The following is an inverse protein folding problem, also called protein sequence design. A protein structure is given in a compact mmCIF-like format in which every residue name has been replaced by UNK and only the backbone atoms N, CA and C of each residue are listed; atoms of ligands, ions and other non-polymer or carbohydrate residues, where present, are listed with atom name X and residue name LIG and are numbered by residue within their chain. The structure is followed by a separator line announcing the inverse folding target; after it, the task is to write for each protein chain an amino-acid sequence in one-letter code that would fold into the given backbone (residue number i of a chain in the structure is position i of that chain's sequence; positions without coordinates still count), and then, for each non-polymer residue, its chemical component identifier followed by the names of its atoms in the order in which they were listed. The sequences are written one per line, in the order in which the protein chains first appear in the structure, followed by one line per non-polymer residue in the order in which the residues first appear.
data_IF_218608191298
#
_entry.id   IF_218608191298
#
_cell.length_a   1.000
_cell.length_b   1.000
_cell.length_c   1.000
_cell.angle_alpha   90.00
_cell.angle_beta   90.00
_cell.angle_gamma   90.00
#
_symmetry.space_group_name_H-M   'P 1'
#
loop_
_entity.id
_entity.type
_entity.pdbx_description
1 polymer ?
#
# COMPACT_ATOMS: atom_id res chain seq x y z
N UNK A 1 -10.84 -6.07 -25.70
CA UNK A 1 -11.03 -7.53 -24.28
C UNK A 1 -10.52 -7.09 -23.04
N UNK A 2 -11.55 -6.57 -21.96
CA UNK A 2 -10.87 -6.03 -20.88
C UNK A 2 -10.28 -7.45 -20.40
N UNK A 3 -8.86 -6.74 -19.89
CA UNK A 3 -8.23 -8.04 -18.72
C UNK A 3 -8.83 -7.57 -17.63
N UNK A 4 -9.51 -8.71 -16.94
CA UNK A 4 -10.12 -8.82 -15.37
C UNK A 4 -8.24 -8.82 -14.73
N UNK A 5 -7.91 -7.57 -13.75
CA UNK A 5 -6.75 -7.64 -13.11
C UNK A 5 -7.39 -8.13 -11.65
N UNK A 6 -6.34 -8.98 -11.01
CA UNK A 6 -6.66 -9.89 -10.06
C UNK A 6 -5.91 -8.83 -9.21
N UNK A 7 -6.60 -7.44 -8.92
CA UNK A 7 -6.13 -6.31 -7.94
C UNK A 7 -5.85 -6.94 -6.40
N UNK A 8 -6.65 -7.54 -6.29
CA UNK A 8 -6.50 -8.56 -4.71
C UNK A 8 -4.94 -9.44 -4.56
N UNK A 9 -4.30 -9.15 -5.49
CA UNK A 9 -2.71 -10.01 -4.95
C UNK A 9 -1.87 -9.20 -5.31
N UNK A 10 -1.74 -7.37 -5.69
CA UNK A 10 -0.68 -6.71 -6.02
C UNK A 10 -1.17 -6.02 -5.20
N UNK A 11 -2.01 -5.28 -4.57
CA UNK A 11 -2.33 -3.95 -3.54
C UNK A 11 -2.80 -4.39 -2.49
N UNK A 12 -3.00 -3.43 -1.44
CA UNK A 12 -2.39 -2.75 -1.48
C UNK A 12 -1.34 -2.83 -0.93
N UNK A 13 -0.05 -2.15 -1.06
CA UNK A 13 0.96 -2.20 -0.69
C UNK A 13 1.53 -0.29 -0.15
N UNK A 14 2.95 -0.38 0.77
CA UNK A 14 3.30 0.60 0.98
C UNK A 14 4.80 1.22 0.50
N UNK A 15 5.27 1.73 -0.13
CA UNK A 15 6.55 1.92 -0.46
C UNK A 15 6.77 3.41 0.35
N UNK A 16 7.51 3.57 1.62
CA UNK A 16 8.29 3.60 2.68
C UNK A 16 9.76 4.24 2.09
N UNK A 17 9.67 5.30 1.95
CA UNK A 17 11.31 6.33 1.80
C UNK A 17 12.23 6.21 2.90
N UNK A 18 12.88 5.49 2.96
CA UNK A 18 14.11 5.33 3.86
C UNK A 18 15.14 6.33 3.98
N UNK A 19 16.07 6.11 2.46
CA UNK A 19 17.12 7.02 2.39
C UNK A 19 16.71 7.79 1.26
N UNK A 20 17.58 8.40 1.08
CA UNK A 20 17.43 9.54 -0.80
C UNK A 20 17.57 8.26 -1.82
N UNK A 21 17.04 7.92 -2.76
CA UNK A 21 16.69 7.24 -3.63
C UNK A 21 16.98 5.33 -3.26
N UNK A 22 16.95 5.18 -1.54
CA UNK A 22 16.24 4.02 -1.26
C UNK A 22 15.03 4.00 -0.74
N UNK A 23 14.42 3.08 -1.41
CA UNK A 23 13.05 2.64 -1.00
C UNK A 23 12.49 1.43 -0.69
N UNK A 24 11.50 0.90 0.66
CA UNK A 24 11.04 -0.33 0.90
C UNK A 24 10.23 -0.32 0.68
N UNK A 25 9.72 -1.48 -0.14
CA UNK A 25 8.40 -2.41 -0.18
C UNK A 25 7.80 -2.95 0.77
N UNK A 26 6.50 -2.49 1.52
CA UNK A 26 5.93 -3.10 2.83
C UNK A 26 4.60 -3.56 1.85
N UNK A 27 4.30 -4.86 2.30
CA UNK A 27 3.18 -5.52 1.83
C UNK A 27 2.14 -5.47 2.83
N UNK A 28 0.61 -5.26 2.30
CA UNK A 28 -0.51 -5.40 3.35
C UNK A 28 -1.37 -6.75 3.36
N UNK A 29 -1.07 -6.59 4.38
CA UNK A 29 -2.14 -8.30 4.61
C UNK A 29 -3.07 -8.34 6.02
N UNK A 30 -4.46 -8.08 4.84
CA UNK A 30 -5.59 -8.09 5.57
C UNK A 30 -5.98 -9.45 6.48
N UNK A 31 -5.95 -9.06 7.70
CA UNK A 31 -6.60 -10.33 9.37
C UNK A 31 -8.10 -10.38 8.86
N UNK A 32 -8.85 -11.27 9.38
CA UNK A 32 -10.40 -11.11 9.40
C UNK A 32 -10.59 -10.99 11.34
N UNK A 33 -9.29 -11.55 11.96
CA UNK A 33 -9.41 -11.24 13.63
C UNK A 33 -9.49 -9.78 13.99
N UNK A 34 -11.01 -10.20 14.80
CA UNK A 34 -11.42 -8.54 15.14
C UNK A 34 -10.53 -7.40 16.09
N UNK A 35 -11.25 -6.32 15.95
CA UNK A 35 -10.67 -5.11 16.55
C UNK A 35 -9.40 -4.42 16.70
N UNK A 36 -8.87 -3.41 16.13
CA UNK A 36 -7.47 -2.78 16.02
C UNK A 36 -6.73 -3.12 14.62
N UNK A 37 -6.38 -2.47 13.64
CA UNK A 37 -5.16 -2.50 12.58
C UNK A 37 -4.02 -2.39 14.06
N UNK A 38 -3.60 -3.60 14.00
CA UNK A 38 -1.86 -3.77 15.00
C UNK A 38 -0.92 -4.13 14.05
N UNK A 39 0.26 -2.87 13.83
CA UNK A 39 1.20 -3.04 13.20
C UNK A 39 2.10 -3.86 13.48
N UNK A 40 2.19 -5.11 13.04
CA UNK A 40 3.27 -6.01 13.16
C UNK A 40 4.46 -6.05 12.57
N UNK A 41 5.62 -5.01 13.17
CA UNK A 41 6.99 -4.73 12.49
C UNK A 41 7.68 -6.10 12.77
N UNK A 42 7.28 -6.95 11.96
CA UNK A 42 8.29 -8.27 12.13
C UNK A 42 9.64 -8.20 11.72
N UNK A 43 10.37 -7.77 13.21
CA UNK A 43 11.71 -7.33 12.41
C UNK A 43 12.58 -8.19 12.06
N UNK A 44 13.04 -7.91 10.56
CA UNK A 44 14.45 -8.31 10.12
C UNK A 44 14.27 -9.49 8.35
N UNK A 45 12.49 -9.24 8.33
CA UNK A 45 12.79 -10.06 7.28
C UNK A 45 10.95 -9.44 6.14
N UNK A 46 11.26 -8.18 5.56
CA UNK A 46 10.37 -8.14 4.51
C UNK A 46 9.54 -7.38 5.31
N UNK A 47 9.25 -6.29 5.48
CA UNK A 47 8.47 -5.16 6.78
C UNK A 47 6.64 -6.05 6.13
N UNK A 48 5.92 -7.17 6.66
CA UNK A 48 4.33 -6.51 6.52
C UNK A 48 3.60 -5.72 7.34
N UNK A 49 2.41 -5.54 6.76
CA UNK A 49 1.69 -4.78 7.24
C UNK A 49 0.28 -5.01 7.59
N UNK A 50 -0.03 -5.80 9.08
CA UNK A 50 -1.37 -6.50 8.74
C UNK A 50 -2.40 -5.10 9.75
N UNK A 51 -3.23 -5.51 8.69
CA UNK A 51 -4.49 -4.60 8.81
C UNK A 51 -5.99 -5.31 8.63
N UNK A 52 -6.24 -5.49 10.46
CA UNK A 52 -7.35 -6.00 10.85
C UNK A 52 -8.97 -5.67 11.07
N UNK A 53 -9.70 -6.49 9.96
CA UNK A 53 -10.63 -5.67 9.61
C UNK A 53 -12.09 -7.05 9.97
N UNK A 54 -13.33 -6.17 10.32
CA UNK A 54 -14.14 -6.80 10.57
C UNK A 54 -15.26 -6.88 8.90
N UNK A 55 -15.17 -6.50 7.90
CA UNK A 55 -15.67 -6.60 6.77
C UNK A 55 -14.52 -7.27 5.49
N UNK A 56 -15.11 -7.23 4.65
CA UNK A 56 -13.97 -7.13 2.92
C UNK A 56 -13.46 -6.34 2.92
N UNK A 57 -12.11 -6.00 2.99
CA UNK A 57 -11.46 -4.82 2.34
C UNK A 57 -12.06 -4.35 0.77
N UNK A 58 -12.65 -5.71 0.28
CA UNK A 58 -12.32 -5.29 -1.42
C UNK A 58 -14.37 -4.79 -1.40
N UNK A 59 -14.03 -3.49 -2.34
CA UNK A 59 -14.91 -3.10 -2.90
C UNK A 59 -15.89 -4.24 -3.91
N UNK A 60 -17.06 -4.32 -5.04
CA UNK A 60 -17.74 -4.96 -5.97
C UNK A 60 -16.73 -5.13 -6.81
N UNK A 61 -16.39 -3.77 -7.35
CA UNK A 61 -15.22 -3.93 -8.32
C UNK A 61 -14.06 -4.07 -8.36
N UNK A 62 -13.75 -4.88 -7.36
CA UNK A 62 -12.47 -5.44 -7.03
C UNK A 62 -11.16 -4.25 -6.39
N UNK A 63 -11.74 -3.38 -6.32
CA UNK A 63 -10.80 -2.03 -5.75
C UNK A 63 -11.09 -2.02 -4.40
N UNK A 64 -10.11 -1.66 -3.49
CA UNK A 64 -10.37 -1.63 -2.29
C UNK A 64 -11.27 -0.70 -1.79
N UNK A 65 -12.24 -1.09 -0.65
CA UNK A 65 -13.45 0.08 -0.43
C UNK A 65 -12.64 1.15 -0.15
N UNK A 66 -13.47 2.60 0.06
CA UNK A 66 -13.02 3.85 0.60
C UNK A 66 -12.63 3.50 1.90
N UNK A 67 -13.19 3.17 2.82
CA UNK A 67 -13.37 3.10 4.33
C UNK A 67 -11.69 2.23 4.58
N UNK A 68 -11.97 0.86 3.94
CA UNK A 68 -10.52 0.66 4.24
C UNK A 68 -9.59 1.44 3.76
N UNK A 69 -9.66 2.13 3.07
CA UNK A 69 -8.44 2.62 2.08
C UNK A 69 -8.21 4.16 3.02
N UNK A 70 -9.18 4.62 3.68
CA UNK A 70 -8.90 5.86 4.79
C UNK A 70 -8.56 5.21 6.33
N UNK A 71 -8.73 3.65 6.13
CA UNK A 71 -8.03 3.52 7.57
C UNK A 71 -6.91 3.07 7.35
N UNK A 72 -6.52 2.14 6.31
CA UNK A 72 -5.08 2.40 5.59
C UNK A 72 -4.23 3.62 5.81
N UNK A 73 -4.82 4.74 5.33
CA UNK A 73 -4.34 6.10 5.35
C UNK A 73 -4.01 6.79 6.96
N UNK A 74 -4.43 6.68 7.50
CA UNK A 74 -4.79 6.90 9.23
C UNK A 74 -3.24 5.85 9.94
N UNK A 75 -3.12 4.60 9.81
CA UNK A 75 -2.15 3.70 9.97
C UNK A 75 -0.74 4.31 9.18
N UNK A 76 -0.50 4.68 7.93
CA UNK A 76 0.62 5.10 7.19
C UNK A 76 1.00 6.48 8.06
N UNK A 77 -0.22 7.42 8.29
CA UNK A 77 0.55 9.40 8.83
C UNK A 77 0.63 8.29 10.26
N UNK A 78 0.32 7.47 10.98
CA UNK A 78 0.91 6.99 11.90
C UNK A 78 2.62 6.69 12.42
N UNK A 79 2.74 5.85 11.15
CA UNK A 79 4.31 4.98 10.89
C UNK A 79 5.12 6.09 10.54
N UNK A 80 4.47 6.85 9.34
CA UNK A 80 5.69 7.73 8.56
C UNK A 80 5.82 9.21 9.81
N UNK A 81 5.02 9.40 10.45
CA UNK A 81 5.13 10.65 12.01
C UNK A 81 6.46 9.12 12.95
N UNK A 82 5.70 8.39 13.28
CA UNK A 82 6.87 7.89 14.33
C UNK A 82 8.05 7.33 13.38
N UNK A 83 8.08 6.99 12.34
CA UNK A 83 9.42 7.08 11.80
C UNK A 83 10.50 8.08 11.17
N UNK A 84 9.76 9.06 11.02
CA UNK A 84 10.24 10.55 10.57
C UNK A 84 10.70 10.03 9.41
N UNK A 85 9.91 9.29 8.51
CA UNK A 85 10.21 8.91 6.75
C UNK A 85 8.82 9.51 6.19
N UNK A 86 8.66 9.42 4.77
CA UNK A 86 7.73 10.04 3.78
C UNK A 86 7.28 8.39 3.04
N UNK A 87 6.30 8.19 3.45
CA UNK A 87 5.31 7.37 2.81
C UNK A 87 4.68 7.44 1.59
N UNK A 88 4.08 5.88 1.00
CA UNK A 88 3.52 6.13 -0.51
C UNK A 88 2.32 4.61 -0.81
N UNK A 89 1.22 5.05 0.40
CA UNK A 89 0.49 3.75 0.10
C UNK A 89 -0.27 3.97 -1.47
N UNK A 90 -0.16 2.67 -1.91
CA UNK A 90 -0.94 2.49 -3.36
C UNK A 90 -1.33 1.38 -3.15
N UNK A 91 -2.58 1.87 -3.68
CA UNK A 91 -4.09 1.10 -3.73
C UNK A 91 -4.48 0.08 -5.03
N UNK A 92 -4.43 1.04 -5.96
CA UNK A 92 -4.50 0.25 -7.23
C UNK A 92 -3.12 0.68 -8.12
N UNK A 93 -3.34 0.42 -9.50
CA UNK A 93 -2.21 0.90 -10.59
C UNK A 93 -1.89 2.24 -10.57
N UNK A 94 -3.24 2.93 -10.42
CA UNK A 94 -3.71 4.60 -10.67
C UNK A 94 -3.57 5.44 -9.86
N UNK A 95 -3.55 4.72 -8.48
CA UNK A 95 -4.47 5.36 -6.93
C UNK A 95 -2.61 5.10 -6.23
N UNK A 96 -2.75 6.18 -5.70
CA UNK A 96 -1.75 6.05 -4.69
C UNK A 96 -1.44 7.69 -3.81
N UNK A 97 -1.44 7.29 -2.92
CA UNK A 97 -1.46 8.45 -1.08
C UNK A 97 -0.25 8.90 -0.92
N UNK A 98 0.56 9.70 -1.24
CA UNK A 98 1.58 10.26 -0.56
C UNK A 98 1.66 10.85 0.86
N UNK A 99 1.84 9.86 1.91
CA UNK A 99 2.28 10.49 3.09
C UNK A 99 3.35 11.39 3.80
N UNK A 100 3.09 12.44 4.10
CA UNK A 100 4.40 13.20 4.20
C UNK A 100 4.82 13.17 6.10
N UNK A 101 5.93 13.68 6.20
CA UNK A 101 6.18 12.92 7.72
C UNK A 101 5.60 14.17 8.91
N UNK A 102 4.74 15.04 8.02
CA UNK A 102 3.70 15.87 9.40
C UNK A 102 2.43 15.03 8.95
N UNK A 103 2.09 14.32 8.37
CA UNK A 103 1.05 13.59 8.47
C UNK A 103 -0.18 14.36 7.47
N UNK A 104 0.25 14.91 6.47
CA UNK A 104 0.32 15.35 5.64
C UNK A 104 -0.41 14.30 4.19
N UNK A 105 -1.19 14.64 3.55
CA UNK A 105 -1.58 13.33 2.68
C UNK A 105 -2.15 14.01 0.76
N UNK A 106 -1.52 13.77 0.09
CA UNK A 106 -1.53 14.28 -1.62
C UNK A 106 -2.35 12.64 -2.25
N UNK A 107 -3.53 12.78 -3.09
CA UNK A 107 -3.77 12.34 -3.85
C UNK A 107 -2.79 11.88 -5.23
N UNK A 108 -2.44 10.76 -5.92
CA UNK A 108 -1.96 10.94 -7.40
C UNK A 108 -2.27 9.74 -8.07
N UNK A 109 -2.25 9.89 -9.01
CA UNK A 109 -2.88 8.81 -10.13
C UNK A 109 -1.56 7.56 -10.66
N UNK A 110 -0.06 8.60 -10.03
CA UNK A 110 1.29 7.89 -10.50
C UNK A 110 1.79 7.56 -9.33
N UNK A 111 1.95 5.82 -9.10
CA UNK A 111 2.91 5.41 -8.19
C UNK A 111 4.41 6.08 -8.25
N UNK A 112 4.83 6.35 -6.89
CA UNK A 112 6.53 6.74 -7.21
C UNK A 112 7.57 5.87 -8.11
N UNK A 113 7.88 6.06 -8.47
CA UNK A 113 8.26 5.11 -10.21
C UNK A 113 9.78 5.35 -9.79
N UNK A 114 10.48 5.40 -8.37
CA UNK A 114 11.83 5.42 -7.96
C UNK A 114 12.69 4.02 -8.06
N UNK A 115 12.55 3.91 -9.61
CA UNK A 115 13.40 2.36 -9.78
C UNK A 115 12.42 1.51 -9.61
N UNK A 116 11.53 1.03 -8.90
CA UNK A 116 10.45 0.17 -8.18
C UNK A 116 9.77 0.53 -9.54
N UNK A 117 10.07 -0.62 -11.01
CA UNK A 117 9.26 -1.67 -11.85
C UNK A 117 8.37 -2.39 -11.48
N UNK A 118 7.00 -1.22 -11.44
CA UNK A 118 5.62 -1.58 -11.02
C UNK A 118 5.22 -2.05 -12.64
N UNK A 119 5.54 -3.95 -12.54
CA UNK A 119 5.32 -4.29 -13.66
C UNK A 119 3.36 -4.46 -13.79
N UNK A 120 3.05 -4.09 -15.08
CA UNK A 120 1.76 -4.22 -15.21
C UNK A 120 1.83 -6.02 -15.15
N UNK A 121 0.98 -7.14 -14.61
CA UNK A 121 1.03 -8.38 -14.71
C UNK A 121 0.28 -8.87 -16.28
N UNK A 122 1.08 -9.20 -16.84
CA UNK A 122 0.97 -9.15 -18.47
C UNK A 122 2.18 -9.12 -19.11
N UNK A 123 3.83 -8.38 -19.11
CA UNK A 123 4.63 -8.27 -19.35
C UNK A 123 5.36 -9.73 -19.54
N UNK A 124 4.83 -10.66 -20.29
CA UNK A 124 6.11 -11.67 -20.13
C UNK A 124 7.10 -11.33 -21.47
N UNK A 125 8.23 -10.81 -21.47
CA UNK A 125 9.08 -10.37 -22.11
C UNK A 125 8.95 -11.52 -23.66
N UNK A 126 8.33 -10.76 -24.86
CA UNK A 126 8.50 -11.51 -26.05
C UNK A 126 9.89 -10.88 -26.54
N UNK A 127 11.07 -11.35 -26.05
CA UNK A 127 12.06 -11.81 -27.26
C UNK A 127 12.43 -13.00 -27.34
#
# INVERSE_FOLDING_TARGET
MSKVINLKNNYPYIIMRIQNSVYEKHEVCFNSLGAIAELKDQGRDRGQLVYNMQRSPWAEDGYIDAATVEGLIIVVQHMVQKRNLRGCLVTAPDRCYYVEKDGSVDFSSKPPSGGIVILPVGGVDDV
#
